data_IF_888054572588
#
_entry.id   IF_888054572588
#
_cell.length_a   1.000
_cell.length_b   1.000
_cell.length_c   1.000
_cell.angle_alpha   90.00
_cell.angle_beta   90.00
_cell.angle_gamma   90.00
#
_symmetry.space_group_name_H-M   'P 1'
#
loop_
_entity.id
_entity.type
_entity.pdbx_description
1 polymer ?
#
# COMPACT_ATOMS: atom_id res chain seq x y z
N UNK A 1 64.09 -15.47 9.11
CA UNK A 1 64.50 -16.10 7.12
C UNK A 1 64.25 -17.61 7.53
N UNK A 2 63.66 -17.42 6.60
CA UNK A 2 63.22 -16.78 5.10
C UNK A 2 62.71 -18.05 4.00
N UNK A 3 61.52 -17.76 3.08
CA UNK A 3 61.03 -18.93 1.75
C UNK A 3 59.87 -19.86 2.26
N UNK A 4 58.80 -19.66 2.07
CA UNK A 4 58.37 -19.15 0.88
C UNK A 4 57.55 -20.21 -0.28
N UNK A 5 56.63 -20.54 -0.61
CA UNK A 5 55.71 -20.97 -1.53
C UNK A 5 54.50 -20.74 -1.80
N UNK A 6 53.96 -19.77 -2.64
CA UNK A 6 52.85 -18.95 -2.81
C UNK A 6 51.80 -20.40 -3.81
N UNK A 7 50.66 -20.83 -3.26
CA UNK A 7 49.87 -21.44 -4.15
C UNK A 7 49.09 -20.72 -5.36
N UNK A 8 49.24 -20.83 -6.58
CA UNK A 8 48.98 -20.46 -7.93
C UNK A 8 47.27 -20.60 -7.69
N UNK A 9 46.79 -19.30 -8.36
CA UNK A 9 45.24 -19.70 -8.86
C UNK A 9 45.53 -20.13 -10.11
N UNK A 10 44.38 -21.29 -10.71
CA UNK A 10 44.06 -21.49 -11.50
C UNK A 10 43.25 -20.72 -12.53
N UNK A 11 43.59 -19.42 -13.71
CA UNK A 11 42.28 -18.62 -14.36
C UNK A 11 41.91 -19.82 -15.44
N UNK A 12 40.88 -20.72 -15.32
CA UNK A 12 40.14 -21.00 -16.66
C UNK A 12 39.79 -19.54 -17.88
N UNK A 13 40.15 -20.24 -18.93
CA UNK A 13 39.98 -18.89 -19.78
C UNK A 13 39.02 -20.08 -20.82
N UNK A 14 37.53 -19.60 -20.44
CA UNK A 14 36.57 -20.08 -21.41
C UNK A 14 36.26 -19.26 -22.86
N UNK A 15 37.12 -19.22 -23.69
CA UNK A 15 37.02 -18.24 -25.11
C UNK A 15 35.83 -19.17 -26.14
N UNK A 16 34.65 -18.15 -26.12
CA UNK A 16 33.57 -18.49 -27.15
C UNK A 16 34.23 -17.95 -28.46
N UNK A 17 34.28 -18.92 -29.26
CA UNK A 17 34.35 -19.08 -31.01
C UNK A 17 32.65 -18.48 -31.57
N UNK A 18 32.61 -17.65 -32.01
CA UNK A 18 31.62 -16.94 -32.97
C UNK A 18 31.76 -17.47 -34.11
N UNK A 19 31.34 -18.57 -34.69
CA UNK A 19 31.23 -18.69 -36.11
C UNK A 19 30.18 -18.33 -36.42
N UNK A 20 30.43 -17.44 -37.88
CA UNK A 20 29.68 -16.22 -38.80
C UNK A 20 29.04 -18.05 -39.81
N UNK A 21 27.97 -17.91 -39.71
CA UNK A 21 27.35 -18.30 -40.79
C UNK A 21 26.82 -17.26 -42.16
N UNK A 22 27.30 -17.72 -43.28
CA UNK A 22 27.30 -16.37 -44.21
C UNK A 22 25.27 -16.69 -44.71
N UNK A 23 24.40 -16.39 -45.19
CA UNK A 23 23.13 -16.41 -45.33
C UNK A 23 22.90 -16.03 -46.88
N UNK A 24 23.32 -16.44 -47.93
CA UNK A 24 23.16 -15.92 -49.41
C UNK A 24 21.54 -15.70 -50.03
N UNK A 25 20.90 -14.59 -50.20
CA UNK A 25 19.56 -14.30 -50.57
C UNK A 25 19.29 -15.32 -51.50
N UNK A 26 17.37 -15.83 -51.32
CA UNK A 26 16.75 -16.04 -52.39
C UNK A 26 15.95 -14.78 -52.26
N UNK A 27 15.64 -13.96 -52.95
CA UNK A 27 14.20 -13.03 -52.91
C UNK A 27 13.28 -13.86 -53.85
N UNK A 28 12.32 -14.42 -53.03
CA UNK A 28 10.82 -14.90 -53.64
C UNK A 28 9.87 -13.21 -53.24
N UNK A 29 9.59 -12.43 -54.35
CA UNK A 29 8.45 -11.84 -54.08
C UNK A 29 7.15 -12.87 -53.68
N UNK A 30 6.97 -12.13 -52.66
CA UNK A 30 5.26 -12.61 -52.44
C UNK A 30 4.44 -11.43 -52.67
N UNK A 31 3.26 -11.96 -52.97
CA UNK A 31 2.09 -10.89 -53.64
C UNK A 31 1.40 -9.91 -52.02
N UNK A 32 1.53 -8.98 -52.77
CA UNK A 32 0.82 -8.39 -51.45
C UNK A 32 -0.27 -9.11 -50.72
N UNK A 33 -0.60 -8.69 -49.08
CA UNK A 33 -1.96 -8.74 -48.61
C UNK A 33 -2.80 -7.91 -49.10
N UNK A 34 -4.03 -8.65 -49.74
CA UNK A 34 -5.05 -7.66 -49.77
C UNK A 34 -5.58 -6.85 -48.36
N UNK A 35 -5.49 -6.16 -47.98
CA UNK A 35 -5.74 -5.37 -47.04
C UNK A 35 -7.10 -5.92 -46.19
N UNK A 36 -7.20 -6.27 -44.49
CA UNK A 36 -7.96 -6.60 -43.71
C UNK A 36 -8.10 -5.15 -43.32
N UNK A 37 -9.71 -4.87 -43.60
CA UNK A 37 -10.52 -3.66 -43.12
C UNK A 37 -9.62 -2.80 -41.56
N UNK A 38 -9.17 -2.27 -41.09
CA UNK A 38 -8.96 -1.77 -39.81
C UNK A 38 -9.77 -2.14 -38.64
N UNK A 39 -9.56 -2.75 -37.58
CA UNK A 39 -10.59 -3.18 -36.81
C UNK A 39 -11.02 -1.91 -36.32
N UNK A 40 -13.03 -1.74 -36.04
CA UNK A 40 -13.24 -0.29 -35.50
C UNK A 40 -12.84 0.44 -34.28
N UNK A 41 -12.54 1.72 -34.50
CA UNK A 41 -12.18 2.31 -33.36
C UNK A 41 -12.71 1.75 -32.16
N UNK A 42 -12.04 1.81 -31.33
CA UNK A 42 -12.80 1.27 -30.18
C UNK A 42 -12.80 2.68 -28.97
N UNK A 43 -14.12 3.35 -29.19
CA UNK A 43 -14.83 4.01 -28.61
C UNK A 43 -13.23 4.70 -27.23
N UNK A 44 -12.98 5.82 -27.04
CA UNK A 44 -12.26 6.21 -25.42
C UNK A 44 -13.21 5.79 -24.68
N UNK A 45 -12.68 4.90 -23.47
CA UNK A 45 -13.22 4.61 -23.09
C UNK A 45 -12.91 5.36 -21.74
N UNK A 46 -13.76 6.56 -21.43
CA UNK A 46 -13.17 7.63 -20.79
C UNK A 46 -13.19 6.66 -18.95
N UNK A 47 -11.65 7.32 -18.52
CA UNK A 47 -11.55 6.52 -17.24
C UNK A 47 -12.88 6.81 -16.27
N UNK A 48 -13.72 5.86 -15.53
CA UNK A 48 -14.65 6.08 -14.40
C UNK A 48 -14.33 7.79 -13.90
N UNK A 49 -15.44 8.66 -13.30
CA UNK A 49 -15.04 9.75 -12.95
C UNK A 49 -14.27 9.51 -11.24
N UNK A 50 -13.23 10.60 -11.23
CA UNK A 50 -13.19 10.20 -9.94
C UNK A 50 -14.10 10.07 -8.97
N UNK A 51 -14.26 9.30 -7.90
CA UNK A 51 -15.61 9.60 -6.98
C UNK A 51 -15.61 10.66 -6.18
N UNK A 52 -16.91 11.46 -6.26
CA UNK A 52 -17.12 12.65 -5.84
C UNK A 52 -16.86 12.35 -4.17
N UNK A 53 -15.89 13.42 -3.46
CA UNK A 53 -15.48 14.01 -2.50
C UNK A 53 -16.66 13.51 -1.47
N UNK A 54 -16.87 12.36 -0.51
CA UNK A 54 -18.00 12.01 0.31
C UNK A 54 -17.54 13.57 1.29
N UNK A 55 -19.03 13.76 1.29
CA UNK A 55 -19.00 14.73 2.25
C UNK A 55 -18.60 14.04 3.91
N UNK A 56 -17.29 15.46 4.51
CA UNK A 56 -17.06 14.80 6.13
C UNK A 56 -18.12 14.65 6.93
N UNK A 57 -18.33 13.86 7.69
CA UNK A 57 -19.46 13.37 8.72
C UNK A 57 -18.35 14.02 9.82
N UNK A 58 -18.26 15.13 9.83
CA UNK A 58 -17.89 15.99 10.86
C UNK A 58 -18.86 15.83 12.52
N UNK A 59 -20.06 15.50 12.21
CA UNK A 59 -21.19 15.63 13.72
C UNK A 59 -21.20 14.09 13.87
N UNK A 60 -20.32 13.30 14.16
CA UNK A 60 -20.90 11.82 14.86
C UNK A 60 -19.83 11.05 15.07
N UNK A 61 -18.46 11.51 15.16
CA UNK A 61 -17.06 10.57 15.72
C UNK A 61 -17.23 10.94 17.56
N UNK A 62 -17.62 9.98 18.09
CA UNK A 62 -17.17 10.04 19.25
C UNK A 62 -15.93 10.97 20.04
N UNK A 63 -15.85 11.56 20.49
CA UNK A 63 -14.33 12.16 20.96
C UNK A 63 -13.48 11.23 21.41
N UNK A 64 -12.26 12.50 22.21
CA UNK A 64 -11.00 11.43 22.93
C UNK A 64 -10.08 10.57 21.90
N UNK A 65 -9.32 9.46 22.58
CA UNK A 65 -8.39 8.67 21.81
C UNK A 65 -8.58 7.93 20.60
N UNK A 66 -8.49 7.93 19.60
CA UNK A 66 -8.34 7.09 18.28
C UNK A 66 -7.34 6.11 18.22
N UNK A 67 -7.54 4.66 18.30
CA UNK A 67 -6.69 3.57 17.53
C UNK A 67 -6.37 3.31 16.26
N UNK A 68 -5.25 2.81 16.25
CA UNK A 68 -5.24 2.21 14.30
C UNK A 68 -4.73 0.75 14.42
N UNK A 69 -5.26 0.31 13.19
CA UNK A 69 -4.38 -0.71 12.82
C UNK A 69 -4.22 -0.82 11.48
N UNK A 70 -2.85 -1.12 10.61
CA UNK A 70 -3.02 -1.14 9.58
C UNK A 70 -1.49 -1.45 8.84
N UNK A 71 -0.98 -1.27 8.06
CA UNK A 71 0.16 -1.87 7.20
C UNK A 71 1.27 -0.11 7.59
N UNK A 72 2.28 -0.36 7.31
CA UNK A 72 3.31 0.50 7.55
C UNK A 72 2.71 1.82 6.51
N UNK A 73 2.00 1.79 5.48
CA UNK A 73 1.91 3.42 4.68
C UNK A 73 0.77 4.15 5.66
N UNK A 74 -0.04 3.15 6.62
CA UNK A 74 -0.89 3.75 7.59
C UNK A 74 -0.33 4.29 8.89
N UNK A 75 0.75 3.94 8.67
CA UNK A 75 1.82 4.02 10.03
C UNK A 75 2.30 5.46 10.00
N UNK A 76 2.56 5.23 8.44
CA UNK A 76 3.11 6.52 8.39
C UNK A 76 2.18 7.39 7.60
N UNK A 77 1.35 7.65 7.29
CA UNK A 77 -0.29 8.46 7.06
C UNK A 77 -0.09 8.84 8.74
N UNK A 78 -0.46 8.25 9.94
CA UNK A 78 -0.35 8.54 11.54
C UNK A 78 0.75 9.75 11.21
N UNK A 79 2.26 9.15 11.23
CA UNK A 79 3.09 10.08 11.58
C UNK A 79 3.10 11.78 10.46
N UNK A 80 2.73 11.43 9.91
CA UNK A 80 2.12 12.43 8.86
C UNK A 80 1.40 13.20 9.30
N UNK A 81 0.01 12.64 9.98
CA UNK A 81 -0.76 12.87 11.12
C UNK A 81 -0.62 13.61 12.21
N UNK A 82 0.47 13.18 12.65
CA UNK A 82 0.96 14.14 14.30
C UNK A 82 1.70 15.66 13.61
N UNK A 83 2.39 15.33 12.74
CA UNK A 83 3.53 16.26 11.75
C UNK A 83 2.50 17.55 11.27
N UNK A 84 1.28 17.36 11.24
CA UNK A 84 0.35 18.33 10.74
C UNK A 84 -0.38 19.05 11.65
N UNK A 85 0.03 18.56 13.26
CA UNK A 85 -0.73 19.04 14.39
C UNK A 85 -1.84 18.48 15.09
N UNK A 86 -2.05 17.06 14.16
CA UNK A 86 -2.82 16.22 14.81
C UNK A 86 -2.77 15.32 16.37
N UNK A 87 -3.97 15.62 17.28
CA UNK A 87 -3.13 14.65 18.67
C UNK A 87 -4.38 13.62 18.77
N UNK A 88 -5.25 13.38 18.36
CA UNK A 88 -6.35 12.29 18.37
C UNK A 88 -5.98 10.71 18.91
N UNK A 89 -5.70 10.64 16.88
CA UNK A 89 -4.93 9.41 16.85
C UNK A 89 -3.23 8.97 17.45
N UNK A 90 -3.67 7.56 18.13
CA UNK A 90 -2.71 6.97 19.07
C UNK A 90 -1.12 7.67 18.23
N UNK A 91 -0.35 8.21 19.18
CA UNK A 91 1.09 8.29 18.82
C UNK A 91 1.87 6.86 18.16
N UNK A 92 2.46 6.43 17.22
CA UNK A 92 3.22 4.98 17.32
C UNK A 92 4.01 4.69 18.03
N UNK A 93 4.07 3.29 17.95
CA UNK A 93 5.45 3.08 18.92
C UNK A 93 6.14 2.84 18.45
N UNK A 94 7.45 3.29 19.29
CA UNK A 94 9.29 3.20 18.09
C UNK A 94 9.19 1.60 17.61
N UNK A 95 8.53 0.51 18.42
CA UNK A 95 8.46 -0.31 17.42
C UNK A 95 7.84 -0.56 16.19
N UNK A 96 8.83 -1.11 15.06
CA UNK A 96 7.77 -0.74 13.70
C UNK A 96 6.88 -1.67 13.07
N UNK A 97 6.85 -2.87 14.02
CA UNK A 97 5.79 -4.13 14.04
C UNK A 97 4.72 -3.27 14.16
N UNK A 98 4.54 -2.34 14.90
CA UNK A 98 2.91 -1.65 15.45
C UNK A 98 2.39 -1.04 14.13
N UNK A 99 1.26 -1.22 12.93
CA UNK A 99 1.10 -0.83 12.00
C UNK A 99 1.63 -1.23 10.81
N UNK A 100 2.44 -2.67 10.80
CA UNK A 100 2.97 -2.84 9.64
C UNK A 100 3.00 -4.06 8.78
N UNK A 101 1.19 -4.19 9.08
CA UNK A 101 0.74 -5.55 8.83
C UNK A 101 -0.48 -4.77 7.81
N UNK A 102 -0.50 -6.53 6.84
CA UNK A 102 -1.82 -6.69 5.94
C UNK A 102 -2.62 -7.03 6.85
N UNK A 103 -4.11 -7.17 6.28
CA UNK A 103 -5.37 -7.79 7.25
C UNK A 103 -4.86 -9.10 7.25
N UNK A 104 -4.35 -9.79 6.79
CA UNK A 104 -3.88 -11.36 6.64
C UNK A 104 -3.17 -11.52 7.56
N UNK A 105 -2.03 -10.80 7.74
CA UNK A 105 -0.92 -10.80 8.63
C UNK A 105 -1.32 -10.29 9.87
N UNK A 106 -2.17 -9.82 10.67
CA UNK A 106 -2.95 -8.99 11.50
C UNK A 106 -3.64 -10.21 12.41
N UNK A 107 -4.53 -11.08 11.63
CA UNK A 107 -5.14 -12.17 11.44
C UNK A 107 -4.90 -13.34 11.75
N UNK A 108 -3.30 -13.28 11.47
CA UNK A 108 -2.66 -14.81 11.64
C UNK A 108 -2.13 -14.04 13.13
N UNK A 109 -1.47 -12.81 13.42
CA UNK A 109 -1.35 -12.53 14.44
C UNK A 109 -2.08 -13.00 15.86
N UNK A 110 -3.29 -13.35 15.66
CA UNK A 110 -4.51 -13.75 16.97
C UNK A 110 -3.07 -14.92 17.28
N UNK A 111 -2.60 -16.02 16.31
CA UNK A 111 -2.80 -16.95 16.91
C UNK A 111 -1.16 -17.42 16.59
N UNK A 112 -0.15 -16.43 16.26
CA UNK A 112 1.24 -16.57 16.33
C UNK A 112 1.74 -15.70 17.31
N UNK A 113 2.34 -16.52 18.48
CA UNK A 113 3.25 -15.10 19.15
C UNK A 113 4.55 -14.61 18.90
N UNK A 114 5.27 -15.15 18.00
CA UNK A 114 5.74 -14.51 16.83
C UNK A 114 5.60 -13.32 15.95
N UNK A 115 4.59 -12.94 16.25
CA UNK A 115 3.99 -11.55 15.53
C UNK A 115 3.63 -11.15 16.84
N UNK A 116 3.80 -9.28 16.73
CA UNK A 116 4.08 -8.89 18.11
C UNK A 116 3.05 -8.07 17.56
N UNK A 117 1.76 -7.60 17.40
CA UNK A 117 1.11 -6.76 16.37
C UNK A 117 -0.03 -6.04 17.41
N UNK A 118 -0.33 -7.53 18.14
CA UNK A 118 -1.60 -7.70 19.52
C UNK A 118 -0.71 -6.93 20.23
N UNK A 119 0.69 -7.21 20.50
CA UNK A 119 1.23 -7.18 22.11
C UNK A 119 1.51 -5.30 21.71
N UNK A 120 2.04 -5.02 20.69
CA UNK A 120 1.81 -3.51 21.07
C UNK A 120 0.61 -2.69 20.56
N UNK A 121 -0.65 -3.26 19.96
CA UNK A 121 -1.66 -2.67 20.27
C UNK A 121 -2.56 -3.00 21.65
N UNK A 122 -1.79 -3.98 22.20
CA UNK A 122 -1.99 -3.64 24.12
C UNK A 122 -1.73 -2.38 24.78
N UNK A 123 -0.32 -2.68 24.80
CA UNK A 123 0.48 -1.62 24.77
C UNK A 123 -0.05 -0.13 24.72
N UNK A 124 -0.44 -0.11 23.39
CA UNK A 124 -0.62 1.21 22.95
C UNK A 124 -2.50 1.65 23.21
N UNK A 125 -3.12 0.89 23.50
CA UNK A 125 -4.78 0.82 24.09
C UNK A 125 -4.42 1.08 25.30
N UNK A 126 -3.50 0.85 26.10
CA UNK A 126 -3.19 0.91 27.80
C UNK A 126 -2.58 2.36 27.89
N UNK A 127 -1.78 2.79 27.10
CA UNK A 127 -1.28 3.80 27.12
C UNK A 127 -2.20 5.28 26.83
N UNK A 128 -3.24 4.83 26.07
CA UNK A 128 -4.38 5.90 25.64
C UNK A 128 -5.76 5.36 25.97
N UNK A 129 -6.35 5.70 27.55
CA UNK A 129 -7.29 5.22 27.26
C UNK A 129 -8.67 5.68 27.29
N UNK A 130 -9.81 4.60 27.27
CA UNK A 130 -11.14 5.80 26.81
C UNK A 130 -11.28 5.89 25.07
N UNK A 131 -10.28 5.05 24.25
CA UNK A 131 -10.48 4.98 22.80
C UNK A 131 -12.24 4.56 22.65
N UNK A 132 -12.99 4.71 21.36
CA UNK A 132 -14.36 4.49 21.26
C UNK A 132 -14.30 4.54 19.69
N UNK A 133 -13.17 4.79 18.75
CA UNK A 133 -12.96 4.93 17.83
C UNK A 133 -11.66 4.30 17.52
N UNK A 134 -11.93 3.72 16.13
CA UNK A 134 -10.80 2.87 15.49
C UNK A 134 -10.24 3.47 14.22
N UNK A 135 -8.86 3.59 13.36
CA UNK A 135 -8.79 3.94 12.25
C UNK A 135 -8.31 2.32 11.61
N UNK A 136 -8.96 1.62 10.42
CA UNK A 136 -8.28 0.56 10.57
C UNK A 136 -7.96 0.83 8.61
N UNK A 137 -6.57 0.95 8.09
CA UNK A 137 -6.17 1.62 7.00
C UNK A 137 -5.74 -0.19 6.10
N UNK A 138 -6.60 -0.56 4.95
CA UNK A 138 -6.80 -1.65 4.80
C UNK A 138 -5.79 -1.74 3.56
N UNK A 139 -4.11 -2.23 4.14
CA UNK A 139 -3.27 -2.40 2.43
C UNK A 139 -2.72 -4.17 2.23
N UNK A 140 -2.61 -4.50 1.03
CA UNK A 140 -2.82 -5.55 0.35
C UNK A 140 -1.82 -6.26 -0.08
N UNK A 141 -1.34 -7.47 -0.33
CA UNK A 141 -0.05 -7.54 -1.56
C UNK A 141 -1.00 -8.18 -2.35
N UNK A 142 0.29 -8.46 -3.78
CA UNK A 142 -0.54 -9.17 -4.98
C UNK A 142 -0.13 -10.42 -4.48
N UNK A 143 0.03 -11.17 -3.94
CA UNK A 143 0.40 -12.63 -3.49
C UNK A 143 -0.94 -13.02 -2.64
N UNK A 144 -2.22 -11.93 -2.00
CA UNK A 144 -2.85 -12.49 -0.86
C UNK A 144 -4.06 -12.08 -1.58
N UNK A 145 -5.00 -13.68 -1.91
CA UNK A 145 -5.78 -13.63 -2.71
C UNK A 145 -7.43 -12.20 -1.77
N UNK A 146 -8.24 -12.14 -2.82
CA UNK A 146 -9.41 -11.35 -2.13
C UNK A 146 -10.42 -11.96 -0.80
N UNK A 147 -10.52 -13.29 -1.04
CA UNK A 147 -10.80 -13.67 0.43
C UNK A 147 -10.33 -14.23 1.30
N UNK A 148 -8.76 -14.05 1.07
CA UNK A 148 -8.08 -14.67 2.48
C UNK A 148 -8.00 -13.00 3.24
N UNK A 149 -7.84 -11.65 2.10
CA UNK A 149 -7.74 -10.69 3.04
C UNK A 149 -9.34 -9.87 3.11
N UNK A 150 -10.00 -10.30 2.71
CA UNK A 150 -11.16 -10.39 3.61
C UNK A 150 -11.54 -11.05 4.73
N UNK A 151 -11.61 -12.35 5.24
CA UNK A 151 -11.21 -13.13 6.23
C UNK A 151 -10.41 -12.68 7.58
N UNK A 152 -8.98 -11.77 6.67
CA UNK A 152 -8.03 -11.29 7.22
C UNK A 152 -8.71 -10.11 8.43
N UNK A 153 -9.39 -9.64 7.57
CA UNK A 153 -10.05 -8.10 7.75
C UNK A 153 -11.09 -8.78 8.84
N UNK A 154 -11.86 -9.26 8.67
CA UNK A 154 -13.29 -9.41 9.69
C UNK A 154 -12.38 -9.69 10.45
N UNK A 155 -11.64 -11.01 11.09
CA UNK A 155 -10.86 -11.44 12.07
C UNK A 155 -10.01 -10.14 13.02
N UNK A 156 -9.67 -9.55 12.31
CA UNK A 156 -9.27 -8.25 12.76
C UNK A 156 -9.74 -7.35 13.16
N UNK A 157 -11.08 -6.84 12.57
CA UNK A 157 -12.17 -6.25 13.29
C UNK A 157 -12.69 -7.13 14.33
N UNK A 158 -12.94 -8.00 14.59
CA UNK A 158 -13.36 -8.36 15.74
C UNK A 158 -12.56 -8.63 16.77
N UNK A 159 -11.14 -9.02 16.77
CA UNK A 159 -10.02 -9.09 17.47
C UNK A 159 -10.28 -7.64 18.58
N UNK A 160 -9.85 -6.10 17.49
CA UNK A 160 -10.25 -5.03 17.90
C UNK A 160 -11.71 -4.55 18.93
N UNK A 161 -12.68 -5.18 18.39
CA UNK A 161 -13.83 -4.93 19.19
C UNK A 161 -14.25 -5.99 20.62
N UNK A 162 -13.04 -6.93 20.26
CA UNK A 162 -12.85 -7.91 21.80
C UNK A 162 -11.78 -7.06 22.98
N UNK A 163 -10.63 -6.30 22.47
CA UNK A 163 -9.88 -5.57 22.94
C UNK A 163 -10.23 -4.48 23.38
N UNK A 164 -11.32 -3.88 22.32
CA UNK A 164 -12.00 -2.59 22.51
C UNK A 164 -13.52 -2.70 23.35
N UNK A 165 -13.97 -2.76 23.63
CA UNK A 165 -15.67 -3.56 23.79
C UNK A 165 -16.55 -2.03 23.16
N UNK A 166 -17.18 -1.81 22.37
CA UNK A 166 -18.43 -0.39 21.76
C UNK A 166 -17.78 0.13 21.11
N UNK A 167 -16.18 -0.06 20.75
CA UNK A 167 -15.37 0.45 19.73
C UNK A 167 -16.21 0.41 18.12
N UNK A 168 -16.29 1.83 17.67
CA UNK A 168 -16.37 1.91 16.19
C UNK A 168 -15.12 2.25 15.00
N UNK A 169 -15.80 1.45 14.78
CA UNK A 169 -14.11 1.28 13.23
C UNK A 169 -15.17 1.58 12.07
N UNK A 170 -13.69 2.48 11.39
CA UNK A 170 -13.58 3.62 10.16
C UNK A 170 -12.79 2.36 9.08
N UNK A 171 -13.11 1.83 8.39
CA UNK A 171 -11.92 1.81 7.18
C UNK A 171 -12.14 2.23 5.97
N UNK A 172 -10.84 2.14 5.65
CA UNK A 172 -10.04 3.38 4.50
C UNK A 172 -9.33 2.33 3.55
N UNK A 173 -9.32 2.74 2.33
CA UNK A 173 -8.51 1.56 1.19
C UNK A 173 -7.03 2.48 1.54
N UNK A 174 -6.13 1.62 1.39
CA UNK A 174 -4.45 2.17 0.98
C UNK A 174 -4.34 3.54 0.48
N UNK A 175 -3.76 4.17 0.51
CA UNK A 175 -3.36 5.23 -0.05
C UNK A 175 -3.02 5.26 -1.94
N UNK A 176 -3.85 6.00 -2.73
CA UNK A 176 -3.66 6.03 -3.88
C UNK A 176 -2.17 6.42 -4.73
N UNK A 177 -1.96 6.33 -6.05
CA UNK A 177 -0.73 6.58 -6.40
C UNK A 177 -1.61 6.83 -7.56
N UNK A 178 -0.46 8.30 -8.23
CA UNK A 178 -1.07 9.23 -9.42
C UNK A 178 -0.10 7.88 -10.48
N UNK A 179 -0.92 7.99 -11.62
CA UNK A 179 -0.84 7.02 -12.71
C UNK A 179 0.21 7.58 -13.45
N UNK A 180 0.94 7.06 -14.12
CA UNK A 180 1.04 5.32 -13.93
C UNK A 180 1.32 4.73 -13.18
N UNK A 181 1.87 4.94 -12.09
CA UNK A 181 2.73 4.42 -11.12
C UNK A 181 1.78 3.76 -9.87
N UNK A 182 2.24 3.09 -9.67
CA UNK A 182 1.43 1.58 -8.64
C UNK A 182 2.86 1.05 -7.74
N UNK A 183 1.95 0.78 -6.26
CA UNK A 183 3.37 0.05 -5.56
C UNK A 183 3.33 -1.49 -5.64
N UNK A 184 4.40 -1.67 -6.68
CA UNK A 184 4.80 -3.10 -6.66
C UNK A 184 4.33 -4.13 -5.56
N UNK A 185 4.30 -3.97 -4.68
CA UNK A 185 4.03 -4.83 -3.20
C UNK A 185 2.94 -5.32 -3.54
N UNK A 186 2.07 -4.49 -3.52
CA UNK A 186 0.32 -4.29 -3.85
C UNK A 186 -0.09 -4.91 -5.03
N UNK A 187 0.50 -4.52 -5.90
CA UNK A 187 0.60 -4.79 -7.33
C UNK A 187 -0.66 -3.85 -7.92
N UNK A 188 -0.73 -4.01 -9.46
CA UNK A 188 -1.25 -2.98 -10.25
C UNK A 188 -2.85 -3.02 -10.12
N UNK A 189 -3.61 -3.80 -9.46
CA UNK A 189 -4.97 -3.15 -8.75
C UNK A 189 -4.86 -3.26 -7.27
N UNK A 190 -3.52 -3.27 -6.53
CA UNK A 190 -3.91 -2.77 -4.83
C UNK A 190 -4.50 -2.10 -4.41
N UNK A 191 -4.48 -0.75 -4.38
CA UNK A 191 -5.40 0.25 -4.32
C UNK A 191 -7.44 -0.32 -4.92
N UNK A 192 -7.10 -0.54 -6.21
CA UNK A 192 -8.90 -1.10 -5.94
C UNK A 192 -9.63 -2.09 -5.52
N UNK A 193 -8.41 -2.85 -5.23
CA UNK A 193 -9.30 -3.90 -4.35
C UNK A 193 -8.91 -3.77 -2.69
N UNK A 194 -8.45 -2.91 -2.36
CA UNK A 194 -8.26 -2.33 -1.02
C UNK A 194 -9.32 -1.44 -0.56
N UNK A 195 -9.94 -1.03 -1.95
CA UNK A 195 -11.17 0.09 -2.03
C UNK A 195 -12.39 -0.90 -2.24
N UNK A 196 -12.41 -1.96 -2.74
CA UNK A 196 -13.47 -3.31 -3.03
C UNK A 196 -13.58 -3.44 -1.74
N UNK A 197 -12.48 -3.98 -0.99
CA UNK A 197 -12.80 -4.84 0.54
C UNK A 197 -13.23 -3.59 1.77
N UNK A 198 -12.88 -2.46 1.41
CA UNK A 198 -13.50 -1.62 2.76
C UNK A 198 -14.76 -1.36 2.23
N UNK A 199 -15.13 -1.04 0.90
CA UNK A 199 -16.63 -1.15 0.46
C UNK A 199 -17.47 -2.52 0.82
N UNK A 200 -16.95 -3.70 0.80
CA UNK A 200 -17.57 -4.53 1.41
C UNK A 200 -17.44 -4.90 2.99
N UNK A 201 -16.71 -4.21 3.57
CA UNK A 201 -17.01 -4.14 4.79
C UNK A 201 -17.69 -3.21 5.68
N UNK A 202 -18.23 -2.04 5.06
CA UNK A 202 -19.50 -0.96 5.00
C UNK A 202 -20.29 -1.65 4.52
N UNK A 203 -20.94 -2.26 3.52
CA UNK A 203 -21.71 -2.82 3.09
C UNK A 203 -22.55 -3.55 3.93
N UNK A 204 -21.58 -4.83 4.44
CA UNK A 204 -21.95 -5.94 5.25
C UNK A 204 -22.37 -5.15 6.97
N UNK A 205 -22.17 -4.23 6.83
CA UNK A 205 -21.48 -3.77 8.15
C UNK A 205 -21.02 -3.82 9.10
N UNK A 206 -19.90 -4.15 8.86
CA UNK A 206 -19.18 -4.21 9.88
C UNK A 206 -18.11 -3.52 10.08
N UNK A 207 -18.31 -2.23 9.19
CA UNK A 207 -17.16 -0.98 9.65
C UNK A 207 -18.05 0.26 9.22
N UNK A 208 -17.79 1.30 9.15
CA UNK A 208 -17.92 2.67 8.97
C UNK A 208 -16.99 3.28 7.98
N UNK A 209 -17.12 3.88 6.81
CA UNK A 209 -16.59 4.80 5.75
C UNK A 209 -15.51 5.65 5.99
N UNK A 210 -14.54 5.19 6.52
CA UNK A 210 -13.29 5.86 7.10
C UNK A 210 -12.82 7.31 5.63
N UNK A 211 -11.54 7.99 5.78
CA UNK A 211 -11.16 8.52 5.31
C UNK A 211 -10.53 8.30 3.79
N UNK A 212 -11.02 8.70 2.78
CA UNK A 212 -10.21 9.10 1.32
C UNK A 212 -8.42 9.63 1.63
N UNK A 213 -7.23 9.10 2.26
CA UNK A 213 -6.54 9.84 2.35
C UNK A 213 -5.55 10.21 1.34
N UNK A 214 -5.95 10.20 -0.19
CA UNK A 214 -5.59 10.24 -1.15
C UNK A 214 -4.20 10.11 -1.88
N UNK A 215 -3.70 10.25 -2.54
CA UNK A 215 -3.25 9.58 -3.85
C UNK A 215 -1.62 10.13 -3.28
N UNK A 216 -0.48 8.97 -3.92
CA UNK A 216 0.88 9.48 -3.86
C UNK A 216 1.11 9.76 -5.47
N UNK A 217 2.26 10.69 -5.59
CA UNK A 217 3.04 10.75 -6.61
C UNK A 217 4.67 10.17 -6.43
N UNK A 218 4.98 9.56 -7.46
CA UNK A 218 6.32 8.30 -6.94
C UNK A 218 7.39 9.01 -8.44
N UNK A 219 8.21 9.21 -8.17
CA UNK A 219 9.72 9.14 -9.03
C UNK A 219 10.43 7.81 -9.77
N UNK A 220 10.08 6.63 -8.82
CA UNK A 220 10.55 5.55 -8.98
C UNK A 220 9.60 4.17 -9.50
N UNK A 221 10.18 3.36 -10.00
CA UNK A 221 9.96 2.21 -11.15
C UNK A 221 8.52 2.58 -12.26
N UNK A 222 7.59 3.52 -12.15
CA UNK A 222 7.42 3.71 -13.61
C UNK A 222 7.22 5.69 -12.99
N UNK A 223 7.81 6.90 -13.52
CA UNK A 223 7.28 7.88 -12.67
C UNK A 223 5.70 8.12 -13.15
N UNK A 224 5.06 8.53 -11.78
CA UNK A 224 3.63 9.31 -12.15
C UNK A 224 3.66 10.44 -13.24
N UNK A 225 2.88 10.89 -14.08
CA UNK A 225 3.36 11.38 -15.13
C UNK A 225 3.48 12.66 -14.23
N UNK A 226 4.64 13.54 -14.79
CA UNK A 226 5.06 14.70 -14.08
C UNK A 226 5.75 14.76 -12.85
N UNK A 227 5.92 13.76 -12.20
CA UNK A 227 6.91 13.55 -11.04
C UNK A 227 8.43 13.88 -10.96
N UNK A 228 8.78 14.28 -10.46
CA UNK A 228 10.51 15.23 -10.20
C UNK A 228 10.80 14.42 -9.04
N UNK A 229 12.18 14.68 -8.86
CA UNK A 229 13.09 14.58 -7.43
C UNK A 229 12.88 15.56 -6.27
N UNK A 230 11.68 16.71 -6.87
CA UNK A 230 11.48 17.74 -5.61
C UNK A 230 10.25 17.63 -5.65
N UNK A 231 9.27 17.13 -6.41
CA UNK A 231 7.61 16.72 -6.36
C UNK A 231 7.20 15.47 -5.52
N UNK A 232 8.01 14.13 -5.23
CA UNK A 232 7.50 13.39 -5.30
C UNK A 232 7.20 12.77 -3.41
N UNK A 233 6.02 12.05 -3.71
CA UNK A 233 5.45 11.91 -2.38
C UNK A 233 5.76 10.98 -1.96
N UNK A 234 6.55 9.25 -2.53
CA UNK A 234 6.84 8.68 -2.24
C UNK A 234 8.40 8.76 -1.48
N UNK A 235 9.11 7.72 -0.95
CA UNK A 235 10.20 7.33 -0.92
C UNK A 235 10.48 6.44 -1.66
N UNK A 236 11.52 5.74 -2.02
CA UNK A 236 12.68 5.38 -3.35
C UNK A 236 12.01 3.84 -3.52
N UNK A 237 11.17 3.08 -2.78
CA UNK A 237 10.63 2.27 -2.80
C UNK A 237 9.62 1.92 -3.62
N UNK A 238 8.88 3.45 -3.69
CA UNK A 238 7.34 3.63 -4.79
C UNK A 238 6.17 3.29 -4.50
N UNK A 239 6.82 3.11 -2.63
CA UNK A 239 4.99 2.06 -1.91
C UNK A 239 4.79 3.29 -0.57
N UNK A 240 6.23 4.16 0.31
CA UNK A 240 5.87 4.38 1.24
C UNK A 240 5.85 6.28 1.07
N UNK A 241 4.76 6.36 1.67
CA UNK A 241 5.05 7.83 1.59
C UNK A 241 6.18 8.96 2.22
N UNK A 242 7.07 9.79 1.85
CA UNK A 242 7.64 10.63 1.95
C UNK A 242 7.70 11.39 3.13
N UNK A 243 8.41 11.41 4.37
CA UNK A 243 8.22 12.05 5.51
C UNK A 243 8.04 13.75 5.04
N UNK A 244 8.66 14.43 4.01
CA UNK A 244 8.78 15.66 3.77
C UNK A 244 7.59 16.17 3.04
N UNK A 245 7.00 15.16 2.68
CA UNK A 245 5.88 15.73 1.32
C UNK A 245 4.46 14.60 1.36
N UNK A 246 4.70 13.39 1.30
CA UNK A 246 3.75 11.98 1.08
C UNK A 246 3.08 11.85 2.62
N UNK A 247 3.89 11.85 3.52
CA UNK A 247 3.03 11.46 5.14
C UNK A 247 2.72 12.71 5.16
N UNK A 248 2.87 14.20 5.37
CA UNK A 248 2.15 15.23 5.65
C UNK A 248 0.78 15.60 4.93
N UNK A 249 1.28 15.09 3.46
CA UNK A 249 0.07 15.14 2.73
C UNK A 249 -1.48 14.60 3.36
N UNK A 250 -1.04 13.34 3.43
CA UNK A 250 -2.07 12.23 3.69
C UNK A 250 -2.72 12.63 5.20
N UNK A 251 -1.51 12.60 5.91
CA UNK A 251 -1.96 13.00 7.25
C UNK A 251 -3.01 14.20 7.51
N UNK A 252 -3.20 15.19 6.59
CA UNK A 252 -3.83 16.28 6.71
C UNK A 252 -5.51 15.88 6.11
N UNK A 253 -5.63 15.13 5.57
CA UNK A 253 -6.77 14.89 4.82
C UNK A 253 -7.51 13.33 5.99
N UNK A 254 -7.05 12.52 6.80
CA UNK A 254 -6.62 12.01 7.95
C UNK A 254 -7.35 13.04 8.90
N UNK A 255 -6.45 14.40 9.52
CA UNK A 255 -6.74 15.14 10.20
C UNK A 255 -8.53 15.79 9.82
N UNK A 256 -8.58 16.18 8.54
CA UNK A 256 -10.43 17.30 8.26
C UNK A 256 -11.09 15.85 8.20
N UNK A 257 -10.72 15.00 8.57
CA UNK A 257 -11.76 13.78 8.69
C UNK A 257 -12.21 13.64 9.94
N UNK A 258 -10.97 13.75 11.13
CA UNK A 258 -10.75 13.22 12.52
C UNK A 258 -10.69 14.02 13.40
N UNK A 259 -10.67 15.39 12.71
CA UNK A 259 -10.97 16.59 13.62
C UNK A 259 -12.57 17.13 13.41
#
# INVERSE_FOLDING_TARGET
MGFGARIAVLIAFITVLVSGAFYIGQQYSNPSPVGTPPPPATLPVNPPPSPTPTPSPTSGIPGGPIGFVGCSNIRDTVQGYRAVGGKRIWNPTTDKTYGGGTPVAWAKSISDPNLKYWDEFDVMNKANPGAKTLWMGLCLRAVESDQASYNGAVATIDEVKRKIPGVTIYVSALNGFVEPHVCGITGKNGPLRAQLLANRLVKEGRAKTGPDVGDLISDDQIPSTGATAQNTETVSDGCHPSPQRGEPKLGRELLKFFN
#
